data_IF_930512721968
#
_entry.id   IF_930512721968
#
_cell.length_a   1.000
_cell.length_b   1.000
_cell.length_c   1.000
_cell.angle_alpha   90.00
_cell.angle_beta   90.00
_cell.angle_gamma   90.00
#
_symmetry.space_group_name_H-M   'P 1'
#
loop_
_entity.id
_entity.type
_entity.pdbx_description
1 polymer ?
#
# COMPACT_ATOMS: atom_id res chain seq x y z
N UNK A 1 1.64 0.95 10.02
CA UNK A 1 0.59 0.88 8.98
C UNK A 1 0.81 1.76 7.70
N UNK A 2 0.71 1.22 6.77
CA UNK A 2 0.69 1.51 5.29
C UNK A 2 -0.73 2.03 4.05
N UNK A 3 -0.08 3.62 4.37
CA UNK A 3 -1.08 4.55 3.50
C UNK A 3 -1.18 4.39 2.05
N UNK A 4 -1.94 4.23 1.61
CA UNK A 4 -1.53 4.89 -0.04
C UNK A 4 -1.74 6.11 -0.24
N UNK A 5 -0.54 6.33 -1.35
CA UNK A 5 -1.19 8.14 -1.41
C UNK A 5 -1.35 8.21 -3.06
N UNK A 6 -1.87 9.44 -3.35
CA UNK A 6 -2.41 9.42 -5.05
C UNK A 6 -3.55 8.63 -5.45
N UNK A 7 -3.97 8.44 -7.20
CA UNK A 7 -4.94 8.40 -7.28
C UNK A 7 -4.64 7.28 -8.16
N UNK A 8 -5.66 5.55 -8.22
CA UNK A 8 -6.03 4.98 -9.31
C UNK A 8 -6.65 5.23 -10.98
N UNK A 9 -5.94 5.61 -12.02
CA UNK A 9 -7.06 5.82 -13.15
C UNK A 9 -6.47 4.88 -13.99
N UNK A 10 -7.22 5.14 -15.30
CA UNK A 10 -6.84 4.26 -16.58
C UNK A 10 -6.22 4.69 -17.86
N UNK A 11 -5.52 5.00 -18.57
CA UNK A 11 -4.61 5.22 -19.74
C UNK A 11 -5.45 5.61 -20.74
N UNK A 12 -5.31 6.18 -21.82
CA UNK A 12 -6.72 5.96 -23.42
C UNK A 12 -6.22 4.76 -23.02
N UNK A 13 -5.43 3.83 -23.45
CA UNK A 13 -4.96 2.80 -24.23
C UNK A 13 -5.15 1.56 -22.76
N UNK A 14 -6.06 1.87 -21.99
CA UNK A 14 -6.80 0.90 -20.81
C UNK A 14 -5.69 0.21 -19.87
N UNK A 15 -4.17 0.91 -19.79
CA UNK A 15 -2.91 0.56 -19.01
C UNK A 15 -3.60 1.18 -17.40
N UNK A 16 -3.41 0.49 -16.38
CA UNK A 16 -3.41 0.81 -15.27
C UNK A 16 -2.66 2.48 -14.83
N UNK A 17 -2.02 3.42 -14.04
CA UNK A 17 -1.50 4.31 -13.60
C UNK A 17 -2.24 4.66 -12.18
N UNK A 18 -1.30 5.05 -11.62
CA UNK A 18 -1.16 5.70 -10.16
C UNK A 18 -0.59 7.13 -10.67
N UNK A 19 -1.32 8.51 -10.04
CA UNK A 19 -1.00 9.36 -10.42
C UNK A 19 -0.65 10.14 -8.65
N UNK A 20 0.33 10.45 -8.85
CA UNK A 20 0.69 10.97 -7.30
C UNK A 20 0.13 12.83 -6.88
N UNK A 21 0.68 12.89 -5.65
CA UNK A 21 0.12 13.92 -5.81
C UNK A 21 0.86 15.08 -6.13
N UNK A 22 1.86 15.09 -6.13
CA UNK A 22 3.02 15.92 -7.35
C UNK A 22 2.47 15.96 -8.37
N UNK A 23 1.46 15.81 -9.13
CA UNK A 23 0.95 14.93 -10.41
C UNK A 23 1.90 14.19 -11.46
N UNK A 24 2.82 13.95 -10.99
CA UNK A 24 3.82 12.17 -11.56
C UNK A 24 2.76 11.28 -12.08
N UNK A 25 2.89 10.72 -13.17
CA UNK A 25 2.12 9.40 -13.37
C UNK A 25 2.98 8.42 -13.55
N UNK A 26 2.53 6.96 -13.01
CA UNK A 26 3.61 6.02 -12.99
C UNK A 26 2.47 5.02 -13.96
N UNK A 27 2.74 4.38 -14.90
CA UNK A 27 1.99 3.03 -14.91
C UNK A 27 2.87 1.90 -14.16
N UNK A 28 1.43 0.85 -13.74
CA UNK A 28 1.85 0.40 -13.07
C UNK A 28 1.01 -1.59 -13.10
N UNK A 29 1.75 -2.32 -12.98
CA UNK A 29 0.66 -3.81 -13.32
C UNK A 29 0.25 -4.15 -12.05
N UNK A 30 -0.72 -5.01 -12.27
CA UNK A 30 -1.86 -5.33 -11.73
C UNK A 30 -1.33 -6.20 -10.32
N UNK A 31 -0.08 -6.51 -10.17
CA UNK A 31 0.39 -7.44 -8.36
C UNK A 31 0.68 -5.37 -7.86
N UNK A 32 0.98 -4.57 -8.33
CA UNK A 32 1.50 -3.46 -7.59
C UNK A 32 0.19 -2.78 -6.97
N UNK A 33 -0.76 -2.59 -7.97
CA UNK A 33 -2.01 -2.34 -8.13
C UNK A 33 -2.52 -2.55 -6.29
N UNK A 34 -2.67 -4.05 -6.55
CA UNK A 34 -3.56 -4.68 -5.40
C UNK A 34 -2.37 -4.51 -4.00
N UNK A 35 -1.06 -4.48 -4.40
CA UNK A 35 -0.42 -4.30 -2.80
C UNK A 35 -1.12 -2.87 -2.71
N UNK A 36 -0.84 -2.10 -3.66
CA UNK A 36 -1.45 -0.48 -3.31
C UNK A 36 -2.86 -0.29 -2.18
N UNK A 37 -3.15 -0.99 -3.61
CA UNK A 37 -5.02 -0.65 -2.72
C UNK A 37 -5.34 -1.54 -1.58
N UNK A 38 -4.26 -2.49 -1.30
CA UNK A 38 -4.57 -2.85 0.39
C UNK A 38 -3.72 -2.41 1.06
N UNK A 39 -3.01 -0.73 0.79
CA UNK A 39 -2.65 -0.37 1.62
C UNK A 39 -3.55 0.95 2.11
N UNK A 40 -4.72 0.82 3.06
CA UNK A 40 -5.38 1.90 3.40
C UNK A 40 -5.68 2.75 4.88
N UNK A 41 -4.09 2.01 5.34
CA UNK A 41 -3.74 2.76 6.48
C UNK A 41 -4.22 2.06 7.35
N UNK A 42 -4.78 0.95 7.51
CA UNK A 42 -4.98 -0.01 8.73
C UNK A 42 -4.06 -1.32 8.68
N UNK A 43 -3.65 -1.68 7.85
CA UNK A 43 -2.57 -3.15 7.38
C UNK A 43 -1.46 -2.59 7.67
N UNK A 44 -0.83 -3.63 8.33
CA UNK A 44 0.87 -3.84 8.21
C UNK A 44 1.09 -4.82 6.66
N UNK A 45 2.94 -4.78 6.41
CA UNK A 45 3.28 -5.35 5.76
C UNK A 45 2.50 -6.50 5.44
N UNK A 46 2.93 -7.03 6.98
CA UNK A 46 2.76 -8.85 6.95
C UNK A 46 1.49 -9.28 6.95
N UNK A 47 0.90 -8.62 7.43
CA UNK A 47 -0.76 -8.67 7.40
C UNK A 47 -1.67 -8.39 5.28
N UNK A 48 -1.07 -7.97 4.81
CA UNK A 48 -1.19 -7.77 3.08
C UNK A 48 -0.55 -9.04 2.95
N UNK A 49 0.68 -9.39 3.29
CA UNK A 49 1.49 -10.59 2.66
C UNK A 49 0.93 -11.97 3.16
N UNK A 50 0.10 -12.05 4.48
CA UNK A 50 -0.66 -13.28 4.54
C UNK A 50 -2.24 -13.34 3.88
N UNK A 51 -2.44 -11.78 3.85
CA UNK A 51 -3.90 -11.82 3.14
C UNK A 51 -3.75 -12.38 1.46
N UNK A 52 -2.66 -11.65 0.94
CA UNK A 52 -2.21 -12.11 -0.02
C UNK A 52 -1.56 -13.31 -0.60
N UNK A 53 -1.34 -14.16 0.53
CA UNK A 53 -0.86 -15.68 0.72
C UNK A 53 -2.03 -16.56 0.46
N UNK A 54 -3.08 -16.06 1.40
CA UNK A 54 -4.14 -17.16 1.43
C UNK A 54 -5.10 -17.02 0.52
N UNK A 55 -5.41 -15.98 -0.22
CA UNK A 55 -6.07 -15.80 -1.07
C UNK A 55 -5.47 -16.15 -2.37
N UNK A 56 -4.18 -16.35 -3.07
CA UNK A 56 -3.71 -16.98 -3.94
C UNK A 56 -2.85 -17.94 -3.97
N UNK A 57 -3.14 -18.92 -2.69
CA UNK A 57 -2.52 -20.06 -2.18
C UNK A 57 -0.84 -20.32 -2.91
N UNK A 58 -0.19 -19.00 -2.42
CA UNK A 58 0.95 -18.86 -2.08
C UNK A 58 1.64 -19.04 -1.08
N UNK A 59 2.67 -19.78 -1.09
CA UNK A 59 3.93 -19.55 0.25
C UNK A 59 4.37 -17.81 0.47
N UNK A 60 3.91 -17.90 1.74
CA UNK A 60 4.25 -16.85 2.47
C UNK A 60 4.73 -15.89 2.63
N UNK A 61 6.17 -16.88 2.83
CA UNK A 61 7.07 -16.48 2.58
C UNK A 61 8.06 -15.57 0.97
N UNK A 62 7.22 -16.15 0.02
CA UNK A 62 7.66 -15.52 -1.27
C UNK A 62 6.70 -14.70 -1.69
N UNK A 63 5.33 -14.08 -0.84
CA UNK A 63 4.54 -13.41 -1.09
C UNK A 63 5.19 -11.90 -0.28
N UNK A 64 5.44 -12.33 1.13
CA UNK A 64 6.06 -11.27 1.42
C UNK A 64 7.62 -11.23 1.04
N UNK A 65 8.29 -11.56 0.46
CA UNK A 65 9.10 -11.11 -0.20
C UNK A 65 9.33 -9.94 -1.58
N UNK A 66 7.70 -9.85 -2.16
CA UNK A 66 7.16 -9.61 -2.97
C UNK A 66 6.61 -8.38 -2.52
N UNK A 67 5.97 -8.71 -1.39
CA UNK A 67 5.47 -7.43 -0.87
C UNK A 67 6.10 -6.29 -0.40
N UNK A 68 7.16 -6.78 0.20
CA UNK A 68 8.41 -5.59 0.82
C UNK A 68 9.01 -5.24 -0.39
N UNK A 69 9.55 -5.67 -1.16
CA UNK A 69 10.13 -4.84 -2.83
C UNK A 69 8.77 -3.88 -3.25
N UNK A 70 7.44 -4.21 -3.62
CA UNK A 70 6.46 -3.32 -3.94
C UNK A 70 6.59 -1.96 -3.11
N UNK A 71 6.55 -2.61 -1.95
CA UNK A 71 6.12 -1.23 -0.69
C UNK A 71 7.51 -0.37 -0.74
N UNK A 72 8.74 -0.94 -0.77
CA UNK A 72 9.93 -0.15 -0.88
C UNK A 72 9.76 0.91 -1.81
N UNK A 73 9.40 0.34 -3.10
CA UNK A 73 9.31 0.79 -4.52
C UNK A 73 8.09 2.32 -4.50
N UNK A 74 7.51 2.02 -4.21
CA UNK A 74 6.30 2.72 -3.59
C UNK A 74 6.23 3.90 -2.41
N UNK A 75 6.91 3.66 -1.77
CA UNK A 75 7.83 4.73 -0.50
C UNK A 75 8.49 5.76 -1.32
N UNK A 76 10.00 5.42 -1.91
CA UNK A 76 10.68 5.99 -2.61
C UNK A 76 9.89 7.01 -4.10
N UNK A 77 8.66 6.61 -4.47
CA UNK A 77 8.17 7.03 -5.42
C UNK A 77 7.02 7.93 -4.82
N UNK A 78 7.03 8.21 -3.73
CA UNK A 78 5.67 9.23 -2.66
C UNK A 78 4.59 8.55 -2.77
N UNK A 79 4.26 7.37 -3.90
CA UNK A 79 2.91 6.74 -3.41
C UNK A 79 2.48 5.87 -2.59
N UNK A 80 3.23 5.94 -1.50
CA UNK A 80 2.57 5.41 -0.05
C UNK A 80 3.75 5.99 1.11
N UNK A 81 2.60 5.85 2.22
CA UNK A 81 3.31 6.77 3.51
C UNK A 81 3.14 5.90 4.60
N UNK A 82 4.24 5.73 5.38
CA UNK A 82 4.11 4.63 6.98
C UNK A 82 3.63 6.17 7.60
N UNK A 83 2.12 5.30 8.51
CA UNK A 83 1.76 5.82 9.95
C UNK A 83 1.28 5.12 10.72
N UNK A 84 2.25 5.75 11.76
CA UNK A 84 2.29 5.27 13.61
C UNK A 84 0.49 5.30 13.46
N UNK A 85 0.06 3.71 14.32
CA UNK A 85 -1.12 3.26 14.75
C UNK A 85 -1.03 4.91 16.18
N UNK A 86 -1.87 6.26 15.26
CA UNK A 86 -2.34 6.91 16.34
C UNK A 86 -3.17 6.32 17.11
N UNK A 87 -3.09 5.39 18.59
CA UNK A 87 -3.45 5.42 19.87
C UNK A 87 -4.24 6.96 20.29
N UNK A 88 -5.81 6.33 20.49
CA UNK A 88 -6.22 7.64 20.91
C UNK A 88 -5.94 8.06 22.61
N UNK A 89 -5.13 9.22 22.40
CA UNK A 89 -4.91 9.92 23.53
C UNK A 89 -5.78 9.85 24.57
N UNK A 90 -5.13 8.73 25.52
CA UNK A 90 -6.53 8.68 26.77
C UNK A 90 -6.06 9.96 27.29
N UNK A 91 -5.82 11.14 27.51
CA UNK A 91 -5.52 12.46 28.16
C UNK A 91 -6.84 12.61 28.58
N UNK A 92 -7.73 11.83 29.57
CA UNK A 92 -8.47 12.28 30.12
C UNK A 92 -8.15 13.04 31.04
N UNK A 93 -8.71 14.12 31.18
CA UNK A 93 -8.14 15.22 31.84
C UNK A 93 -8.63 15.11 33.42
N UNK A 94 -7.96 15.46 34.48
CA UNK A 94 -7.84 16.26 35.48
C UNK A 94 -9.14 15.68 36.71
N UNK A 95 -8.83 15.29 37.63
CA UNK A 95 -9.11 15.44 38.86
C UNK A 95 -8.51 15.32 39.91
#
# INVERSE_FOLDING_TARGET
MLLRKGKLTRSRKKEMMIVSEDNRTYIVDDPIVTVWSMCDGNQTEETIADNLSINNHIERSKVLGVVSDIVERLKKIGLLQEVASILPDQSCSDG
#
